data_IF_909409234273
#
_entry.id   IF_909409234273
#
_cell.length_a   1.000
_cell.length_b   1.000
_cell.length_c   1.000
_cell.angle_alpha   90.00
_cell.angle_beta   90.00
_cell.angle_gamma   90.00
#
_symmetry.space_group_name_H-M   'P 1'
#
loop_
_entity.id
_entity.type
_entity.pdbx_description
1 polymer ?
#
# COMPACT_ATOMS: atom_id res chain seq x y z
N UNK A 1 22.03 10.17 -0.43
CA UNK A 1 20.81 9.98 0.67
C UNK A 1 20.12 9.22 0.06
N UNK A 2 19.86 8.13 0.60
CA UNK A 2 18.51 6.52 0.33
C UNK A 2 17.60 7.49 -0.19
N UNK A 3 16.72 6.31 -1.31
CA UNK A 3 15.44 7.59 -0.93
C UNK A 3 14.68 6.38 0.09
N UNK A 4 13.39 6.71 -0.03
CA UNK A 4 12.39 6.03 0.96
C UNK A 4 11.35 5.14 0.54
N UNK A 5 11.49 3.89 1.19
CA UNK A 5 10.80 2.40 0.69
C UNK A 5 9.21 3.16 0.48
N UNK A 6 8.85 3.62 1.47
CA UNK A 6 7.19 4.14 1.72
C UNK A 6 7.05 5.39 0.77
N UNK A 7 7.88 6.20 0.15
CA UNK A 7 7.69 6.86 -0.99
C UNK A 7 7.50 6.52 -1.87
N UNK A 8 8.34 5.04 -2.51
CA UNK A 8 8.66 4.25 -3.27
C UNK A 8 7.09 3.97 -3.73
N UNK A 9 6.66 2.97 -2.69
CA UNK A 9 5.22 2.18 -2.63
C UNK A 9 4.13 3.69 -3.23
N UNK A 10 4.18 4.81 -2.43
CA UNK A 10 3.38 5.85 -2.39
C UNK A 10 3.07 5.91 -4.12
N UNK A 11 4.65 6.29 -4.76
CA UNK A 11 4.55 6.51 -6.38
C UNK A 11 4.15 5.74 -7.41
N UNK A 12 4.21 4.23 -6.72
CA UNK A 12 3.29 3.15 -7.29
C UNK A 12 1.90 3.16 -7.60
N UNK A 13 1.48 3.42 -6.44
CA UNK A 13 0.18 3.48 -6.07
C UNK A 13 -0.69 4.60 -6.39
N UNK A 14 0.06 5.83 -6.21
CA UNK A 14 -1.00 7.08 -6.46
C UNK A 14 -1.68 7.14 -8.27
N UNK A 15 -1.04 6.29 -9.30
CA UNK A 15 -0.98 6.88 -10.39
C UNK A 15 -2.17 5.28 -11.13
N UNK A 16 -2.57 4.63 -9.49
CA UNK A 16 -3.15 3.47 -9.84
C UNK A 16 -4.92 3.93 -9.49
N UNK A 17 -4.97 4.91 -8.75
CA UNK A 17 -6.14 5.41 -8.08
C UNK A 17 -6.84 6.91 -8.54
N UNK A 18 -7.88 6.85 -8.45
CA UNK A 18 -8.54 8.31 -8.62
C UNK A 18 -8.05 8.83 -7.20
N UNK A 19 -7.39 10.46 -7.92
CA UNK A 19 -7.28 11.11 -6.74
C UNK A 19 -8.13 11.79 -5.55
N UNK A 20 -8.88 11.57 -5.43
CA UNK A 20 -10.02 10.97 -4.61
C UNK A 20 -9.53 10.44 -3.41
N UNK A 21 -8.93 9.43 -3.62
CA UNK A 21 -8.29 8.11 -2.93
C UNK A 21 -7.27 8.84 -2.00
N UNK A 22 -7.00 8.76 -0.77
CA UNK A 22 -6.03 8.98 -0.61
C UNK A 22 -4.89 8.20 -0.44
N UNK A 23 -3.37 8.57 -0.10
CA UNK A 23 -2.66 7.48 -0.04
C UNK A 23 -1.39 7.72 0.78
N UNK A 24 -1.28 7.23 2.18
CA UNK A 24 0.01 7.74 3.16
C UNK A 24 0.05 6.34 3.66
N UNK A 25 1.46 6.86 4.33
CA UNK A 25 1.44 5.88 5.79
C UNK A 25 0.76 6.33 6.79
N UNK A 26 0.27 7.32 7.02
CA UNK A 26 -0.48 7.60 8.14
C UNK A 26 -2.50 7.83 7.74
N UNK A 27 -3.33 7.47 9.03
CA UNK A 27 -4.97 7.45 8.28
C UNK A 27 -4.95 9.04 8.07
N UNK A 28 -5.78 9.73 7.09
CA UNK A 28 -6.11 11.01 7.28
C UNK A 28 -6.96 11.49 7.61
N UNK A 29 -6.82 12.70 8.50
CA UNK A 29 -7.93 13.80 9.20
C UNK A 29 -8.67 15.00 8.63
N UNK A 30 -9.43 15.10 8.40
CA UNK A 30 -10.53 13.78 8.30
C UNK A 30 -10.39 12.59 7.34
N UNK A 31 -10.95 11.68 7.72
CA UNK A 31 -11.03 10.52 6.98
C UNK A 31 -11.83 10.15 5.96
N UNK A 32 -11.23 10.15 4.37
CA UNK A 32 -12.56 10.33 3.25
C UNK A 32 -12.56 8.83 3.72
N UNK A 33 -14.10 8.75 2.70
CA UNK A 33 -14.93 7.17 2.36
C UNK A 33 -13.40 6.48 1.77
N UNK A 34 -12.48 6.45 0.94
CA UNK A 34 -11.38 5.44 0.62
C UNK A 34 -9.96 6.10 0.43
N UNK A 35 -9.33 5.36 1.49
CA UNK A 35 -7.92 5.80 1.82
C UNK A 35 -7.00 4.40 1.87
N UNK A 36 -5.82 4.80 1.74
CA UNK A 36 -4.88 3.58 1.82
C UNK A 36 -3.47 4.16 2.53
N UNK A 37 -3.40 3.06 3.84
CA UNK A 37 -2.20 2.99 4.29
C UNK A 37 -1.36 1.93 4.15
N UNK A 38 -0.32 2.59 4.07
CA UNK A 38 1.16 2.24 3.80
C UNK A 38 2.15 2.04 4.79
N UNK A 39 2.65 0.96 5.16
CA UNK A 39 3.70 0.52 6.52
C UNK A 39 4.40 0.05 6.35
N UNK A 40 6.02 0.05 6.43
CA UNK A 40 6.85 -1.13 6.73
C UNK A 40 6.81 -1.61 8.27
N UNK A 41 6.67 -2.78 8.23
CA UNK A 41 6.60 -3.79 8.82
C UNK A 41 7.79 -4.72 9.81
N UNK A 42 8.73 -4.62 8.97
CA UNK A 42 9.91 -5.22 8.89
C UNK A 42 11.01 -5.31 7.07
N UNK A 43 11.45 -6.53 7.76
CA UNK A 43 12.45 -7.07 6.40
C UNK A 43 13.92 -6.21 6.84
N UNK A 44 14.90 -7.25 6.51
CA UNK A 44 16.34 -6.80 6.31
C UNK A 44 17.15 -5.35 5.32
N UNK A 45 17.72 -4.35 5.55
CA UNK A 45 17.97 -3.62 4.99
C UNK A 45 19.71 -4.52 4.73
N UNK A 46 19.88 -5.48 3.43
CA UNK A 46 21.22 -5.68 3.54
C UNK A 46 21.78 -4.82 2.68
N UNK A 47 23.34 -5.33 2.50
CA UNK A 47 24.62 -4.53 1.83
C UNK A 47 24.05 -3.99 0.18
N UNK A 48 23.45 -4.22 0.02
CA UNK A 48 22.91 -3.98 -1.59
C UNK A 48 21.35 -4.11 -1.93
N UNK A 49 21.17 -4.64 -1.17
CA UNK A 49 19.50 -4.61 -1.10
C UNK A 49 18.26 -4.25 0.27
N UNK A 50 17.53 -3.59 -0.15
CA UNK A 50 16.62 -3.63 1.24
C UNK A 50 15.46 -4.69 0.44
N UNK A 51 15.08 -5.31 1.45
CA UNK A 51 13.78 -6.14 1.84
C UNK A 51 13.15 -5.68 2.50
N UNK A 52 11.94 -4.98 2.35
CA UNK A 52 11.08 -4.02 2.82
C UNK A 52 9.75 -5.21 3.09
N UNK A 53 9.22 -5.31 4.10
CA UNK A 53 8.03 -5.75 4.65
C UNK A 53 7.35 -4.96 4.47
N UNK A 54 6.34 -4.80 3.76
CA UNK A 54 5.18 -3.75 3.25
C UNK A 54 4.05 -3.66 3.76
N UNK A 55 3.34 -3.63 4.50
CA UNK A 55 1.66 -3.60 4.72
C UNK A 55 0.84 -2.81 3.88
N UNK A 56 0.33 -3.07 3.06
CA UNK A 56 -1.26 -2.13 2.50
C UNK A 56 -2.71 -2.27 2.92
N UNK A 57 -3.00 -1.30 3.87
CA UNK A 57 -4.19 -1.52 4.29
C UNK A 57 -5.16 -0.88 3.40
N UNK A 58 -6.53 -0.94 3.15
CA UNK A 58 -7.11 -0.49 2.06
C UNK A 58 -8.27 -0.51 2.76
N UNK A 59 -8.69 0.82 2.94
CA UNK A 59 -10.09 1.34 3.49
C UNK A 59 -11.35 1.89 3.12
N UNK A 60 -12.68 1.59 2.88
CA UNK A 60 -13.53 1.70 2.07
C UNK A 60 -15.05 2.08 2.82
N UNK A 61 -15.32 2.74 2.62
CA UNK A 61 -16.97 3.40 3.46
C UNK A 61 -17.86 3.71 2.34
N UNK A 62 -19.17 3.30 2.44
CA UNK A 62 -20.45 3.94 1.77
C UNK A 62 -20.74 5.30 1.29
N UNK A 63 -21.45 6.18 1.14
CA UNK A 63 -21.98 7.23 1.72
C UNK A 63 -23.00 7.45 2.15
N UNK A 64 -23.53 6.27 2.75
CA UNK A 64 -24.11 6.08 4.39
C UNK A 64 -23.37 5.72 5.59
N UNK A 65 -22.21 5.95 5.39
CA UNK A 65 -20.72 5.70 5.99
C UNK A 65 -20.97 4.67 6.79
N UNK A 66 -21.57 3.44 5.90
CA UNK A 66 -21.02 1.66 6.30
C UNK A 66 -20.02 1.34 5.78
N UNK A 67 -19.36 0.27 6.66
CA UNK A 67 -18.46 -0.52 5.63
C UNK A 67 -18.64 -0.87 4.31
N UNK A 68 -17.95 -0.51 3.57
CA UNK A 68 -18.07 -0.83 2.10
C UNK A 68 -16.82 -1.93 1.58
N UNK A 69 -17.32 -3.06 1.95
CA UNK A 69 -15.76 -4.25 1.83
C UNK A 69 -15.54 -4.86 0.15
N UNK A 70 -16.85 -4.59 -0.28
CA UNK A 70 -16.50 -5.08 -1.93
C UNK A 70 -15.26 -3.71 -2.39
N UNK A 71 -15.72 -2.49 -2.80
CA UNK A 71 -14.69 -1.60 -2.78
C UNK A 71 -12.96 -1.76 -2.36
N UNK A 72 -13.37 -1.85 -0.87
CA UNK A 72 -12.14 -2.03 -0.32
C UNK A 72 -11.17 -3.12 -0.98
N UNK A 73 -11.93 -4.50 -1.02
CA UNK A 73 -10.74 -5.53 -1.42
C UNK A 73 -10.59 -5.19 -3.27
N UNK A 74 -11.52 -4.35 -3.71
CA UNK A 74 -11.15 -4.19 -5.05
C UNK A 74 -9.99 -3.27 -5.52
N UNK A 75 -9.98 -2.30 -4.68
CA UNK A 75 -8.63 -1.46 -3.74
C UNK A 75 -7.86 -2.59 -3.57
N UNK A 76 -7.59 -2.90 -2.70
CA UNK A 76 -6.14 -3.95 -2.09
C UNK A 76 -5.82 -4.94 -3.95
N UNK A 77 -7.00 -5.18 -4.68
CA UNK A 77 -6.62 -6.08 -5.73
C UNK A 77 -5.61 -4.74 -6.40
N UNK A 78 -6.15 -3.84 -7.00
CA UNK A 78 -5.68 -2.42 -7.52
C UNK A 78 -4.14 -2.55 -7.39
N UNK A 79 -3.98 -2.17 -5.58
CA UNK A 79 -2.70 -2.37 -4.88
C UNK A 79 -2.02 -2.98 -5.62
N UNK A 80 -2.01 -4.56 -5.41
CA UNK A 80 -1.00 -5.53 -5.30
C UNK A 80 -0.85 -5.52 -6.93
N UNK A 81 -1.75 -5.72 -7.75
CA UNK A 81 -1.62 -5.81 -8.94
C UNK A 81 -0.22 -4.04 -9.81
N UNK A 82 -0.46 -2.89 -8.92
CA UNK A 82 0.29 -2.17 -8.87
C UNK A 82 1.68 -2.41 -8.47
N UNK A 83 1.68 -2.91 -7.48
CA UNK A 83 3.07 -3.55 -7.27
C UNK A 83 3.93 -4.47 -7.57
N UNK A 84 2.64 -5.10 -8.15
CA UNK A 84 3.36 -6.36 -8.61
C UNK A 84 4.18 -5.96 -10.46
N UNK A 85 3.48 -5.08 -11.11
CA UNK A 85 3.52 -4.18 -12.03
C UNK A 85 5.22 -3.68 -11.83
N UNK A 86 5.56 -3.28 -10.75
CA UNK A 86 6.29 -2.00 -10.65
C UNK A 86 7.38 -3.37 -10.41
N UNK A 87 7.88 -4.57 -10.07
CA UNK A 87 8.82 -5.10 -10.03
C UNK A 87 9.33 -5.81 -11.34
N UNK A 88 8.91 -5.07 -12.69
CA UNK A 88 9.82 -5.38 -14.13
C UNK A 88 10.51 -4.12 -13.87
N UNK A 89 10.45 -3.62 -12.80
CA UNK A 89 11.40 -2.36 -12.90
C UNK A 89 11.09 -0.90 -13.41
N UNK A 90 12.42 -0.63 -12.94
CA UNK A 90 11.95 1.10 -12.50
C UNK A 90 12.55 2.32 -11.77
N UNK A 91 12.56 3.06 -11.79
CA UNK A 91 12.49 4.00 -10.42
C UNK A 91 11.20 5.22 -10.00
N UNK A 92 11.02 5.13 -8.93
CA UNK A 92 9.68 5.36 -8.21
C UNK A 92 10.18 6.50 -7.23
N UNK A 93 9.75 7.52 -6.76
CA UNK A 93 10.67 8.71 -5.87
C UNK A 93 12.37 8.38 -5.43
N UNK A 94 12.85 8.00 -7.05
CA UNK A 94 14.12 7.66 -6.96
C UNK A 94 15.01 6.39 -6.45
N UNK A 95 13.70 5.66 -6.25
CA UNK A 95 14.07 4.24 -5.58
C UNK A 95 13.78 3.19 -6.64
N UNK A 96 15.02 2.46 -7.47
CA UNK A 96 14.89 1.05 -8.10
C UNK A 96 14.11 0.15 -7.21
N UNK A 97 12.86 -0.40 -7.79
CA UNK A 97 12.81 -2.02 -7.42
C UNK A 97 12.43 -2.82 -8.47
N UNK A 98 13.06 -3.68 -7.87
CA UNK A 98 13.55 -5.32 -8.32
C UNK A 98 12.45 -5.87 -8.45
N UNK A 99 12.03 -6.43 -7.41
CA UNK A 99 10.90 -7.33 -7.03
C UNK A 99 9.91 -6.66 -6.26
N UNK A 100 8.85 -8.33 -6.41
CA UNK A 100 7.63 -7.75 -5.39
C UNK A 100 7.32 -9.28 -5.26
N UNK A 101 7.17 -10.13 -3.62
CA UNK A 101 6.53 -10.85 -3.50
C UNK A 101 5.78 -10.46 -2.43
N UNK A 102 4.42 -11.29 -2.97
CA UNK A 102 2.65 -10.70 -2.25
C UNK A 102 2.60 -12.14 -1.45
N UNK A 103 2.21 -11.14 -0.32
CA UNK A 103 1.42 -12.46 0.75
C UNK A 103 0.23 -12.38 0.61
N UNK A 104 -0.65 -13.40 1.25
CA UNK A 104 -2.72 -13.53 0.78
C UNK A 104 -2.92 -11.69 1.49
N UNK A 105 -4.21 -11.46 0.05
CA UNK A 105 -5.12 -10.27 0.63
C UNK A 105 -6.00 -11.01 1.29
N UNK A 106 -6.42 -10.07 2.77
CA UNK A 106 -7.45 -10.76 3.50
C UNK A 106 -8.03 -9.99 3.79
N UNK A 107 -9.40 -10.34 4.08
CA UNK A 107 -10.35 -9.04 5.35
C UNK A 107 -9.90 -9.16 6.38
N UNK A 108 -9.75 -7.87 6.97
CA UNK A 108 -9.64 -7.63 8.19
C UNK A 108 -9.59 -6.24 8.96
N UNK A 109 -11.30 -6.09 9.43
CA UNK A 109 -11.31 -5.30 9.69
C UNK A 109 -11.05 -4.70 11.11
N UNK A 110 -11.03 -3.38 11.14
CA UNK A 110 -10.11 -2.65 11.94
C UNK A 110 -11.18 -2.01 13.37
N UNK A 111 -11.43 -2.96 14.16
CA UNK A 111 -12.15 -2.84 15.71
C UNK A 111 -12.55 -1.03 16.08
N UNK A 112 -11.03 -0.45 15.31
CA UNK A 112 -11.60 0.95 16.14
C UNK A 112 -12.13 1.86 14.71
N UNK A 113 -12.37 1.04 13.76
CA UNK A 113 -13.22 2.01 12.45
C UNK A 113 -14.27 1.13 12.06
N UNK A 114 -15.22 1.13 13.34
CA UNK A 114 -16.50 0.55 12.32
C UNK A 114 -17.52 1.37 11.26
N UNK A 115 -17.07 2.58 10.90
CA UNK A 115 -17.67 2.76 9.69
C UNK A 115 -16.67 2.42 8.12
N UNK A 116 -15.78 1.64 8.20
CA UNK A 116 -14.83 1.48 7.37
C UNK A 116 -15.09 0.07 7.78
N UNK A 117 -14.60 -1.00 5.70
CA UNK A 117 -14.08 -1.78 5.62
C UNK A 117 -12.75 -2.33 5.62
N UNK A 118 -11.92 -2.41 5.78
CA UNK A 118 -10.35 -2.47 5.59
C UNK A 118 -9.98 -4.19 4.90
N UNK A 119 -9.58 -3.87 3.98
CA UNK A 119 -8.32 -5.54 3.37
C UNK A 119 -7.30 -4.98 3.45
N UNK A 120 -6.42 -5.92 3.30
CA UNK A 120 -5.00 -5.51 3.65
C UNK A 120 -4.24 -6.89 2.79
N UNK A 121 -2.99 -6.30 2.33
CA UNK A 121 -2.05 -7.22 2.30
C UNK A 121 -0.75 -7.39 2.89
N UNK A 122 0.13 -7.90 2.90
CA UNK A 122 1.77 -7.74 3.09
C UNK A 122 2.60 -8.14 1.93
N UNK A 123 3.77 -7.73 1.61
CA UNK A 123 4.23 -8.77 1.04
C UNK A 123 6.17 -7.92 0.87
N UNK A 124 6.87 -8.23 0.55
CA UNK A 124 8.26 -8.08 0.65
C UNK A 124 8.60 -7.32 -1.01
N UNK A 125 9.03 -5.93 -0.47
CA UNK A 125 9.77 -5.17 -1.70
C UNK A 125 11.16 -5.11 -2.21
N UNK A 126 11.66 -5.57 -3.39
CA UNK A 126 13.32 -5.73 -2.91
C UNK A 126 13.46 -4.32 -3.96
N UNK A 127 14.26 -3.97 -3.20
CA UNK A 127 15.07 -2.11 -3.53
C UNK A 127 16.36 -2.25 -3.69
N UNK A 128 17.00 -1.53 -4.67
CA UNK A 128 18.39 -1.07 -4.69
C UNK A 128 18.69 -1.00 -3.42
N UNK A 129 19.65 -0.91 -3.11
CA UNK A 129 19.93 0.12 -1.70
C UNK A 129 20.68 1.27 -2.37
N UNK A 130 20.93 2.36 -2.12
CA UNK A 130 21.49 3.44 -2.91
C UNK A 130 22.34 4.45 -1.51
#
# INVERSE_FOLDING_TARGET
MAGSVISAVRAVLVPAFPASVKIANQAPNPMPPRFIRISRTGGPREWALDKALILVECFASSAAKAPDGQQAEQDAYTAADALAASAFGGRWAGVHITGWDQNNIVEFPDPDLSSHARWQFTGTLYTLKT
#
